data_IF_311438763018
#
_entry.id   IF_311438763018
#
_cell.length_a   1.000
_cell.length_b   1.000
_cell.length_c   1.000
_cell.angle_alpha   90.00
_cell.angle_beta   90.00
_cell.angle_gamma   90.00
#
_symmetry.space_group_name_H-M   'P 1'
#
loop_
_entity.id
_entity.type
_entity.pdbx_description
1 polymer ?
#
# COMPACT_ATOMS: atom_id res chain seq x y z
N UNK A 1 -5.98 -10.54 7.05
CA UNK A 1 -5.58 -9.32 6.44
C UNK A 1 -5.66 -9.96 4.78
N UNK A 2 -6.23 -8.38 4.46
CA UNK A 2 -7.33 -8.09 3.01
C UNK A 2 -5.86 -7.60 1.79
N UNK A 3 -6.15 -8.48 0.83
CA UNK A 3 -4.94 -8.25 -0.70
C UNK A 3 -6.77 -8.14 -1.76
N UNK A 4 -6.10 -7.78 -2.71
CA UNK A 4 -7.00 -6.98 -3.83
C UNK A 4 -6.53 -8.23 -4.96
N UNK A 5 -7.44 -8.74 -5.71
CA UNK A 5 -6.77 -9.53 -6.95
C UNK A 5 -6.23 -8.86 -8.07
N UNK A 6 -6.19 -7.40 -7.93
CA UNK A 6 -5.91 -6.65 -9.06
C UNK A 6 -4.52 -6.40 -8.87
N UNK A 7 -3.85 -6.14 -7.27
CA UNK A 7 -2.82 -5.69 -6.58
C UNK A 7 -2.09 -6.49 -6.64
N UNK A 8 -2.23 -8.40 -6.44
CA UNK A 8 -1.95 -9.43 -6.45
C UNK A 8 -1.41 -9.58 -7.70
N UNK A 9 -1.98 -9.12 -8.72
CA UNK A 9 -1.78 -9.37 -10.16
C UNK A 9 -0.58 -8.57 -10.72
N UNK A 10 -0.26 -7.48 -9.87
CA UNK A 10 1.00 -6.72 -10.15
C UNK A 10 2.63 -7.63 -9.64
N UNK A 11 2.03 -8.46 -9.05
CA UNK A 11 3.37 -9.28 -8.98
C UNK A 11 3.35 -10.55 -9.36
N UNK A 12 2.16 -11.67 -9.75
CA UNK A 12 1.91 -12.77 -10.44
C UNK A 12 1.09 -12.51 -11.51
N UNK A 13 0.80 -13.44 -12.80
CA UNK A 13 -0.22 -13.40 -13.76
C UNK A 13 -1.17 -14.36 -13.25
N UNK A 14 -2.38 -13.50 -12.97
CA UNK A 14 -3.59 -14.16 -12.84
C UNK A 14 -4.57 -13.73 -13.84
N UNK A 15 -4.19 -13.30 -14.90
CA UNK A 15 -5.22 -13.30 -16.11
C UNK A 15 -6.38 -14.29 -16.72
N UNK A 16 -5.74 -15.76 -16.02
CA UNK A 16 -5.76 -16.72 -16.73
C UNK A 16 -6.82 -18.02 -15.40
N UNK A 17 -6.55 -17.87 -13.97
CA UNK A 17 -7.02 -17.80 -12.75
C UNK A 17 -8.25 -17.86 -12.49
N UNK A 18 -9.20 -18.90 -11.96
CA UNK A 18 -10.55 -18.07 -11.44
C UNK A 18 -10.31 -17.64 -10.30
N UNK A 19 -11.67 -16.95 -9.61
CA UNK A 19 -11.68 -16.85 -8.02
C UNK A 19 -12.23 -18.25 -7.55
N UNK A 20 -12.64 -19.19 -8.26
CA UNK A 20 -12.86 -20.61 -7.08
C UNK A 20 -11.31 -21.43 -7.28
N UNK A 21 -10.18 -20.95 -8.69
CA UNK A 21 -9.18 -21.60 -8.37
C UNK A 21 -8.35 -20.89 -7.28
N UNK A 22 -8.42 -19.42 -7.29
CA UNK A 22 -7.57 -18.66 -6.21
C UNK A 22 -8.08 -19.11 -5.03
N UNK A 23 -9.62 -19.64 -4.63
CA UNK A 23 -9.99 -19.59 -3.23
C UNK A 23 -9.59 -21.28 -2.91
N UNK A 24 -9.27 -22.15 -3.56
CA UNK A 24 -8.97 -23.38 -3.36
C UNK A 24 -7.89 -23.80 -3.43
N UNK A 25 -6.83 -22.66 -4.13
CA UNK A 25 -5.41 -22.66 -3.93
C UNK A 25 -4.62 -22.09 -2.76
N UNK A 26 -5.47 -20.92 -2.12
CA UNK A 26 -5.40 -20.36 -0.50
C UNK A 26 -5.19 -21.40 0.21
N UNK A 27 -6.83 -22.30 0.17
CA UNK A 27 -6.74 -22.58 1.56
C UNK A 27 -6.09 -24.10 1.40
N UNK A 28 -5.25 -24.67 -0.39
CA UNK A 28 -5.01 -25.68 -0.14
C UNK A 28 -3.01 -24.98 0.60
N UNK A 29 -2.46 -24.09 0.70
CA UNK A 29 -1.32 -23.57 1.01
C UNK A 29 -1.46 -23.08 2.60
N UNK A 30 -2.55 -23.18 3.28
CA UNK A 30 -2.86 -23.16 4.33
C UNK A 30 -2.59 -21.18 4.76
N UNK A 31 -3.40 -20.84 3.96
CA UNK A 31 -3.83 -19.34 3.98
C UNK A 31 -4.98 -19.09 4.20
N UNK A 32 -5.72 -19.68 5.16
CA UNK A 32 -7.34 -19.40 4.98
C UNK A 32 -8.20 -18.55 4.49
N UNK A 33 -9.24 -18.92 3.43
CA UNK A 33 -10.21 -17.60 3.29
C UNK A 33 -11.45 -17.23 3.93
N UNK A 34 -11.22 -16.27 4.36
CA UNK A 34 -12.24 -16.03 5.34
C UNK A 34 -13.26 -15.16 4.05
N UNK A 35 -13.31 -14.38 3.50
CA UNK A 35 -14.42 -14.08 2.67
C UNK A 35 -13.48 -13.82 0.77
N UNK A 36 -14.47 -13.59 -0.39
CA UNK A 36 -14.35 -13.43 -1.38
C UNK A 36 -15.08 -12.39 -1.70
N UNK A 37 -15.37 -11.10 -1.73
CA UNK A 37 -16.21 -9.87 -2.44
C UNK A 37 -15.85 -9.61 -3.74
N UNK A 38 -16.39 -9.86 -4.96
CA UNK A 38 -16.82 -9.03 -6.22
C UNK A 38 -17.00 -7.41 -6.41
N UNK A 39 -16.51 -6.40 -6.41
CA UNK A 39 -17.06 -5.22 -6.60
C UNK A 39 -17.51 -5.44 -8.09
N UNK A 40 -18.44 -5.19 -8.58
CA UNK A 40 -19.18 -5.01 -10.06
C UNK A 40 -19.49 -3.56 -10.36
N UNK A 41 -18.74 -2.66 -11.14
CA UNK A 41 -19.30 -1.64 -11.41
C UNK A 41 -20.17 -1.87 -12.90
N UNK A 42 -21.82 -0.87 -13.13
CA UNK A 42 -22.41 -0.83 -14.24
C UNK A 42 -21.69 -0.66 -15.34
N UNK A 43 -22.10 -1.21 -16.07
CA UNK A 43 -21.24 -0.66 -17.91
C UNK A 43 -21.76 0.81 -18.12
N UNK A 44 -23.24 1.22 -17.47
CA UNK A 44 -23.00 2.74 -18.17
C UNK A 44 -22.67 3.71 -16.57
N UNK A 45 -21.78 3.26 -15.99
CA UNK A 45 -21.20 4.42 -15.36
C UNK A 45 -19.93 4.00 -15.95
N UNK A 46 -19.60 5.68 -16.38
CA UNK A 46 -18.37 5.90 -17.27
C UNK A 46 -17.52 6.79 -16.62
N UNK A 47 -16.45 7.08 -17.60
CA UNK A 47 -15.14 8.13 -17.25
C UNK A 47 -16.19 9.94 -17.86
N UNK A 48 -16.07 10.17 -16.63
CA UNK A 48 -16.65 11.64 -17.54
C UNK A 48 -15.69 12.62 -17.31
N UNK A 49 -15.48 13.36 -18.34
CA UNK A 49 -14.47 14.59 -17.92
C UNK A 49 -15.16 16.30 -17.88
N UNK A 50 -15.06 17.04 -16.85
CA UNK A 50 -15.94 17.62 -16.22
C UNK A 50 -15.00 18.72 -17.28
N UNK A 51 -15.91 19.63 -18.13
CA UNK A 51 -15.60 20.53 -18.92
C UNK A 51 -15.83 22.18 -18.58
N UNK A 52 -17.16 22.42 -17.63
CA UNK A 52 -17.09 23.44 -17.03
C UNK A 52 -17.91 22.97 -15.92
N UNK A 53 -17.98 23.65 -14.52
CA UNK A 53 -18.52 23.46 -13.36
C UNK A 53 -19.29 25.08 -12.14
N UNK A 54 -20.67 24.54 -13.08
CA UNK A 54 -21.07 26.50 -12.95
C UNK A 54 -22.00 26.77 -11.45
N UNK A 55 -22.25 28.03 -10.52
CA UNK A 55 -22.82 27.58 -9.58
C UNK A 55 -24.25 27.65 -9.92
N UNK A 56 -25.46 26.46 -9.27
CA UNK A 56 -26.69 26.62 -9.21
C UNK A 56 -27.31 28.00 -9.24
N UNK A 57 -28.03 28.45 -10.00
CA UNK A 57 -28.60 29.52 -10.14
C UNK A 57 -29.84 29.84 -9.11
N UNK A 58 -30.51 28.90 -8.65
CA UNK A 58 -31.66 29.05 -7.71
C UNK A 58 -31.15 27.90 -6.27
N UNK A 59 -29.97 27.38 -6.30
CA UNK A 59 -29.52 26.97 -4.90
C UNK A 59 -28.10 27.05 -4.86
N UNK A 60 -27.80 27.41 -3.75
CA UNK A 60 -26.44 27.67 -2.64
C UNK A 60 -25.95 26.42 -2.39
N UNK A 61 -26.35 25.04 -2.59
CA UNK A 61 -25.15 24.20 -2.62
C UNK A 61 -25.36 22.79 -3.56
N UNK A 62 -25.55 23.41 -5.26
CA UNK A 62 -25.76 22.58 -5.98
C UNK A 62 -24.95 23.65 -7.02
N UNK A 63 -23.87 22.68 -7.73
CA UNK A 63 -23.65 22.77 -9.21
C UNK A 63 -23.72 22.42 -10.45
N UNK A 64 -24.29 23.07 -11.90
CA UNK A 64 -24.25 22.69 -12.97
C UNK A 64 -22.75 22.10 -13.46
N UNK A 65 -22.97 20.97 -14.20
CA UNK A 65 -21.54 20.43 -14.32
C UNK A 65 -22.04 20.26 -15.80
N UNK A 66 -21.20 20.72 -16.68
CA UNK A 66 -21.13 20.03 -18.40
C UNK A 66 -20.03 18.86 -18.46
N UNK A 67 -19.96 18.08 -18.46
CA UNK A 67 -19.29 16.68 -18.95
C UNK A 67 -19.38 16.02 -19.82
N UNK A 68 -18.28 16.17 -20.28
CA UNK A 68 -18.16 15.25 -21.80
C UNK A 68 -17.96 13.04 -21.19
N UNK A 69 -19.07 13.12 -21.34
CA UNK A 69 -18.92 11.32 -21.37
C UNK A 69 -18.68 10.34 -22.67
N UNK A 70 -18.39 10.95 -23.61
CA UNK A 70 -17.74 10.06 -25.01
C UNK A 70 -18.79 10.18 -26.24
N UNK A 71 -19.72 9.73 -25.41
CA UNK A 71 -21.01 10.49 -26.73
C UNK A 71 -21.60 11.71 -26.88
N UNK A 72 -21.08 12.44 -26.39
CA UNK A 72 -21.14 13.78 -26.23
C UNK A 72 -21.28 14.20 -24.73
N UNK A 73 -22.05 15.84 -24.47
CA UNK A 73 -21.55 16.71 -23.34
C UNK A 73 -22.75 16.57 -22.63
N UNK A 74 -22.95 16.22 -21.44
CA UNK A 74 -24.43 15.91 -20.47
C UNK A 74 -24.37 17.65 -19.33
N UNK A 75 -25.31 18.00 -19.37
CA UNK A 75 -25.78 18.56 -18.11
C UNK A 75 -26.14 17.82 -16.83
N UNK A 76 -25.68 17.84 -15.81
CA UNK A 76 -25.64 17.31 -14.41
C UNK A 76 -25.68 18.21 -13.28
N UNK A 77 -26.08 18.01 -12.53
CA UNK A 77 -26.61 18.96 -11.23
C UNK A 77 -25.67 18.06 -10.37
N UNK A 78 -24.92 18.41 -9.73
CA UNK A 78 -23.77 17.95 -8.69
C UNK A 78 -24.04 19.00 -7.35
N UNK A 79 -24.01 17.71 -6.17
CA UNK A 79 -24.35 18.67 -4.73
C UNK A 79 -23.07 18.29 -4.10
N UNK A 80 -22.17 17.67 -4.34
CA UNK A 80 -21.32 17.55 -3.82
C UNK A 80 -19.80 18.86 -4.15
N UNK A 81 -19.26 19.49 -2.95
CA UNK A 81 -18.30 20.62 -3.14
C UNK A 81 -17.40 20.47 -4.00
N UNK A 82 -16.37 19.50 -3.69
CA UNK A 82 -15.35 18.71 -4.41
C UNK A 82 -15.35 18.78 -6.05
N UNK A 83 -16.71 18.86 -6.53
CA UNK A 83 -16.93 18.52 -8.10
C UNK A 83 -16.19 19.85 -8.49
N UNK A 84 -15.86 21.04 -8.25
CA UNK A 84 -15.46 21.83 -8.67
C UNK A 84 -14.30 21.94 -9.08
N UNK A 85 -12.99 21.15 -8.39
CA UNK A 85 -11.97 20.82 -8.66
C UNK A 85 -11.34 19.74 -9.33
N UNK A 86 -12.81 18.83 -9.64
CA UNK A 86 -12.16 17.66 -10.55
C UNK A 86 -12.24 17.82 -12.38
N UNK A 87 -11.50 16.88 -12.51
CA UNK A 87 -11.11 17.05 -13.74
C UNK A 87 -11.52 15.42 -14.95
N UNK A 88 -11.86 14.53 -13.91
CA UNK A 88 -12.38 13.57 -13.97
C UNK A 88 -12.91 12.66 -13.04
N UNK A 89 -14.27 12.36 -13.12
CA UNK A 89 -15.19 11.64 -12.37
C UNK A 89 -15.88 10.66 -12.56
N UNK A 90 -16.87 9.48 -11.75
CA UNK A 90 -17.70 8.86 -11.82
C UNK A 90 -18.93 9.25 -12.39
N UNK A 91 -19.70 8.62 -13.34
CA UNK A 91 -20.68 9.37 -14.30
C UNK A 91 -21.10 7.84 -14.51
N UNK A 92 -22.46 8.09 -13.80
CA UNK A 92 -23.96 7.41 -13.87
C UNK A 92 -24.55 7.94 -14.94
N UNK A 93 -24.63 7.16 -16.65
CA UNK A 93 -25.38 7.96 -17.37
C UNK A 93 -26.67 7.44 -17.06
N UNK A 94 -27.99 8.52 -18.24
CA UNK A 94 -29.28 7.59 -18.18
C UNK A 94 -29.23 6.30 -18.64
N UNK A 95 -30.55 5.34 -17.70
CA UNK A 95 -30.52 4.16 -17.35
C UNK A 95 -29.53 3.33 -17.12
N UNK A 96 -28.63 3.76 -16.49
CA UNK A 96 -27.61 3.19 -15.46
C UNK A 96 -28.68 2.85 -14.50
N UNK A 97 -28.23 1.45 -14.02
CA UNK A 97 -29.05 0.88 -12.12
C UNK A 97 -27.62 0.69 -11.53
N UNK A 98 -27.78 1.56 -10.45
CA UNK A 98 -27.08 1.45 -9.47
C UNK A 98 -26.92 0.29 -8.26
N UNK A 99 -26.45 0.20 -7.36
CA UNK A 99 -26.89 -0.88 -6.15
C UNK A 99 -28.15 -0.64 -5.88
N UNK A 100 -28.47 -1.25 -5.34
CA UNK A 100 -30.21 -1.20 -4.76
C UNK A 100 -30.84 -0.60 -5.42
N UNK A 101 -31.03 -0.94 -6.79
CA UNK A 101 -31.78 -0.99 -8.04
C UNK A 101 -32.55 0.08 -8.07
N UNK A 102 -31.31 1.50 -8.31
CA UNK A 102 -31.38 2.55 -8.53
C UNK A 102 -31.28 2.84 -9.91
N UNK A 103 -32.37 3.19 -10.74
CA UNK A 103 -32.04 3.73 -11.92
C UNK A 103 -32.14 4.96 -12.34
N UNK A 104 -30.62 5.56 -12.89
CA UNK A 104 -30.65 6.34 -13.75
C UNK A 104 -31.59 7.22 -14.31
N UNK A 105 -32.58 8.51 -14.17
CA UNK A 105 -33.57 8.77 -15.10
C UNK A 105 -32.99 11.03 -15.00
N UNK A 106 -33.59 10.82 -16.27
CA UNK A 106 -33.47 12.58 -16.59
C UNK A 106 -34.51 13.35 -15.41
N UNK A 107 -34.18 13.96 -14.90
CA UNK A 107 -34.39 14.85 -13.91
C UNK A 107 -34.58 15.92 -13.95
N UNK A 108 -34.89 16.55 -13.38
CA UNK A 108 -35.18 18.72 -13.16
C UNK A 108 -35.02 19.25 -11.11
N UNK A 109 -33.88 19.59 -11.14
CA UNK A 109 -33.50 19.26 -9.88
C UNK A 109 -33.57 21.80 -10.13
N UNK A 110 -34.31 21.59 -9.03
CA UNK A 110 -34.60 23.16 -8.73
C UNK A 110 -34.53 24.14 -10.11
N UNK A 111 -35.27 23.78 -11.27
CA UNK A 111 -35.24 24.26 -12.13
C UNK A 111 -34.83 24.12 -13.22
N UNK A 112 -33.55 23.10 -13.21
CA UNK A 112 -32.25 22.71 -13.84
C UNK A 112 -32.53 21.15 -14.48
N UNK A 113 -32.08 21.21 -15.86
CA UNK A 113 -32.35 19.87 -16.35
C UNK A 113 -31.02 18.83 -15.87
N UNK A 114 -30.88 17.68 -15.73
CA UNK A 114 -29.90 16.72 -15.16
C UNK A 114 -29.89 15.35 -15.71
N UNK A 115 -29.06 15.34 -16.64
CA UNK A 115 -29.07 13.92 -17.51
C UNK A 115 -28.04 12.81 -16.98
N UNK A 116 -28.06 12.76 -16.00
CA UNK A 116 -27.06 11.85 -15.35
C UNK A 116 -27.23 11.96 -13.69
N UNK A 117 -25.56 11.40 -13.19
CA UNK A 117 -25.37 11.47 -11.77
C UNK A 117 -24.04 11.13 -11.66
N UNK A 118 -23.31 12.18 -11.07
CA UNK A 118 -21.99 12.04 -10.69
C UNK A 118 -21.70 11.62 -9.25
N UNK A 119 -21.09 10.41 -9.59
CA UNK A 119 -21.43 9.06 -8.29
C UNK A 119 -20.01 9.58 -7.16
N UNK A 120 -20.22 9.06 -5.98
CA UNK A 120 -19.61 8.94 -4.70
C UNK A 120 -19.30 7.31 -4.94
N UNK A 121 -18.38 7.27 -4.03
CA UNK A 121 -17.77 5.67 -3.99
C UNK A 121 -19.07 4.65 -3.47
N UNK A 122 -19.50 5.18 -2.43
CA UNK A 122 -20.86 4.67 -1.46
C UNK A 122 -21.81 4.27 -2.83
N UNK A 123 -22.26 4.93 -3.27
CA UNK A 123 -23.63 4.93 -4.59
C UNK A 123 -23.28 3.73 -5.50
N UNK A 124 -21.81 3.52 -5.72
CA UNK A 124 -20.86 2.38 -6.38
C UNK A 124 -20.82 1.05 -6.01
N UNK A 125 -21.32 1.03 -4.40
CA UNK A 125 -20.90 0.20 -3.86
C UNK A 125 -19.51 -0.49 -3.48
N UNK A 126 -19.00 0.95 -3.65
CA UNK A 126 -16.89 0.74 -3.45
C UNK A 126 -16.88 1.07 -1.99
N UNK A 127 -15.97 0.65 -1.10
CA UNK A 127 -15.72 1.49 0.09
C UNK A 127 -15.28 2.95 0.46
N UNK A 128 -15.81 3.38 1.37
CA UNK A 128 -16.22 5.26 1.83
C UNK A 128 -14.29 5.96 1.48
N UNK A 129 -14.25 6.67 0.78
CA UNK A 129 -13.33 7.47 0.14
C UNK A 129 -13.76 9.02 0.06
N UNK A 130 -13.68 9.48 1.38
CA UNK A 130 -13.20 10.55 1.46
C UNK A 130 -15.25 11.28 1.69
N UNK A 131 -15.07 12.47 1.32
CA UNK A 131 -16.28 13.07 1.20
C UNK A 131 -16.21 13.37 0.04
N UNK A 132 -18.24 12.87 -0.42
CA UNK A 132 -18.38 13.39 -1.70
C UNK A 132 -18.40 12.80 -2.93
N UNK A 133 -18.11 13.53 -4.43
CA UNK A 133 -17.87 12.42 -5.26
C UNK A 133 -16.27 11.85 -5.49
N UNK A 134 -16.50 11.05 -6.36
CA UNK A 134 -14.95 9.87 -6.51
C UNK A 134 -14.28 10.98 -7.78
N UNK A 135 -13.29 11.70 -7.47
CA UNK A 135 -12.30 12.30 -8.24
C UNK A 135 -11.19 11.42 -8.71
N UNK A 136 -11.68 11.04 -9.91
CA UNK A 136 -10.61 10.05 -11.07
C UNK A 136 -9.07 10.79 -11.14
N UNK A 137 -7.79 9.57 -10.83
CA UNK A 137 -6.69 10.48 -11.67
C UNK A 137 -6.06 8.88 -13.03
N UNK A 138 -5.19 9.53 -13.22
CA UNK A 138 -4.05 8.53 -14.06
C UNK A 138 -3.41 7.44 -13.54
N UNK A 139 -3.79 7.07 -11.77
CA UNK A 139 -3.67 6.19 -11.28
C UNK A 139 -4.12 4.95 -11.35
N UNK A 140 -5.37 4.93 -11.92
CA UNK A 140 -5.79 3.42 -12.39
C UNK A 140 -5.75 3.55 -13.66
N UNK A 141 -4.59 4.06 -14.31
CA UNK A 141 -4.58 4.02 -16.18
C UNK A 141 -5.17 5.07 -16.76
N UNK A 142 -4.83 4.97 -18.03
CA UNK A 142 -5.43 6.03 -18.81
C UNK A 142 -7.04 6.50 -18.78
N UNK A 143 -7.37 8.26 -18.57
CA UNK A 143 -8.69 8.29 -18.18
C UNK A 143 -9.18 8.70 -19.84
N UNK A 144 -10.13 8.50 -20.32
CA UNK A 144 -10.66 8.61 -21.71
C UNK A 144 -12.36 8.60 -20.73
N UNK A 145 -12.74 9.89 -22.00
CA UNK A 145 -14.38 10.58 -21.61
C UNK A 145 -14.92 9.21 -22.53
N UNK A 146 -16.36 8.54 -21.47
CA UNK A 146 -17.10 7.46 -21.56
C UNK A 146 -16.61 6.19 -21.78
N UNK A 147 -15.34 6.18 -21.39
CA UNK A 147 -14.68 4.75 -21.15
C UNK A 147 -15.48 4.33 -20.02
N UNK A 148 -16.18 3.05 -19.87
CA UNK A 148 -16.55 2.20 -18.73
C UNK A 148 -16.22 2.77 -17.79
N UNK A 149 -16.26 2.60 -16.50
CA UNK A 149 -15.39 2.21 -15.25
C UNK A 149 -15.39 0.80 -14.31
N UNK A 150 -16.47 0.22 -15.00
CA UNK A 150 -16.09 -1.27 -15.27
C UNK A 150 -14.84 -1.96 -15.98
N UNK A 151 -14.41 -1.43 -16.62
CA UNK A 151 -13.66 -1.63 -17.36
C UNK A 151 -11.72 -1.29 -16.45
N UNK A 152 -11.87 -1.09 -15.38
CA UNK A 152 -10.53 -0.63 -14.69
C UNK A 152 -10.68 -2.04 -13.60
N UNK A 153 -9.20 -2.82 -14.11
CA UNK A 153 -9.53 -4.12 -13.01
C UNK A 153 -9.31 -3.50 -11.38
N UNK A 154 -8.72 -2.71 -11.07
CA UNK A 154 -8.14 -1.69 -10.01
C UNK A 154 -9.26 -0.91 -9.07
N UNK A 155 -10.52 -0.93 -10.08
CA UNK A 155 -11.72 -0.66 -9.79
C UNK A 155 -13.08 -1.66 -9.30
N UNK A 156 -13.26 -2.19 -10.45
CA UNK A 156 -14.17 -3.57 -10.24
C UNK A 156 -13.60 -5.08 -9.99
N UNK A 157 -12.69 -4.82 -8.54
CA UNK A 157 -11.77 -6.07 -7.81
C UNK A 157 -12.42 -6.59 -7.25
N UNK A 158 -11.71 -7.86 -6.89
CA UNK A 158 -12.08 -8.63 -5.93
C UNK A 158 -11.10 -8.74 -4.92
N UNK A 159 -11.96 -8.46 -3.93
CA UNK A 159 -11.40 -8.30 -2.77
C UNK A 159 -11.58 -9.72 -1.96
N UNK A 160 -9.94 -10.68 -1.26
CA UNK A 160 -10.01 -11.46 -0.59
C UNK A 160 -9.41 -11.21 1.14
N UNK A 161 -10.06 -11.90 1.65
CA UNK A 161 -9.86 -11.47 3.22
C UNK A 161 -9.21 -13.17 3.28
N UNK A 162 -8.11 -12.89 4.13
CA UNK A 162 -7.00 -14.31 4.72
C UNK A 162 -6.70 -14.10 5.98
N UNK A 163 -7.22 -15.39 6.50
CA UNK A 163 -6.69 -15.21 7.93
C UNK A 163 -5.22 -16.21 7.97
N UNK A 164 -4.70 -15.21 8.50
CA UNK A 164 -2.96 -15.88 9.04
C UNK A 164 -2.80 -16.15 10.54
N UNK A 165 -2.15 -16.80 10.34
CA UNK A 165 -1.68 -18.04 11.68
C UNK A 165 -0.18 -16.99 12.26
N UNK A 166 -0.17 -17.43 12.90
CA UNK A 166 1.11 -16.07 13.89
C UNK A 166 2.07 -16.39 12.88
N UNK A 167 2.62 -18.04 12.44
CA UNK A 167 4.06 -17.99 11.44
C UNK A 167 3.93 -17.75 10.22
N UNK A 168 2.96 -17.23 9.70
CA UNK A 168 3.25 -16.30 8.48
C UNK A 168 3.10 -14.54 8.65
N UNK A 169 3.97 -14.41 9.22
CA UNK A 169 4.40 -12.69 9.36
C UNK A 169 4.57 -12.16 7.88
N UNK A 170 5.04 -13.10 7.24
CA UNK A 170 5.66 -13.11 5.72
C UNK A 170 4.51 -12.32 5.09
N UNK A 171 2.74 -13.25 5.06
CA UNK A 171 1.93 -13.32 4.49
C UNK A 171 1.23 -11.72 4.64
N UNK A 172 1.84 -11.05 5.62
CA UNK A 172 1.10 -9.88 6.21
C UNK A 172 1.35 -8.39 5.53
N UNK A 173 1.61 -9.04 3.71
CA UNK A 173 1.80 -8.47 2.72
C UNK A 173 1.35 -8.84 1.52
N UNK A 174 0.95 -7.71 0.36
CA UNK A 174 0.52 -8.27 -0.70
C UNK A 174 1.74 -9.24 -1.35
N UNK A 175 3.08 -8.56 -1.17
CA UNK A 175 3.91 -9.40 -2.41
C UNK A 175 4.62 -10.69 -1.01
N UNK A 176 4.20 -11.25 -0.20
CA UNK A 176 4.24 -12.02 0.98
C UNK A 176 3.54 -13.33 -0.06
N UNK A 177 2.07 -12.77 -0.13
CA UNK A 177 0.99 -13.38 -0.14
C UNK A 177 0.92 -13.76 -1.78
N UNK A 178 1.62 -13.07 -2.35
CA UNK A 178 1.65 -13.05 -3.98
C UNK A 178 2.90 -14.67 -4.15
N UNK A 179 3.84 -14.19 -3.71
CA UNK A 179 5.37 -15.07 -3.74
C UNK A 179 4.60 -16.64 -3.19
N UNK A 180 3.83 -16.47 -2.18
CA UNK A 180 3.10 -17.93 -2.10
C UNK A 180 2.47 -18.67 -2.72
N UNK A 181 1.51 -18.18 -3.31
CA UNK A 181 0.33 -18.04 -4.52
C UNK A 181 0.95 -18.29 -5.93
N UNK A 182 2.48 -17.44 -6.24
CA UNK A 182 3.15 -17.75 -7.47
C UNK A 182 3.63 -19.29 -7.59
N UNK A 183 4.26 -19.83 -6.28
CA UNK A 183 4.80 -21.08 -6.32
C UNK A 183 3.46 -21.97 -5.95
N UNK A 184 2.26 -22.17 -5.60
CA UNK A 184 1.18 -22.67 -5.68
C UNK A 184 0.60 -22.93 -6.87
N UNK A 185 0.44 -21.79 -7.96
CA UNK A 185 -0.06 -21.46 -9.18
C UNK A 185 0.98 -22.12 -10.33
N UNK A 186 2.12 -22.28 -10.24
CA UNK A 186 3.52 -22.66 -10.90
C UNK A 186 3.58 -21.33 -11.78
N UNK A 187 3.29 -20.36 -11.35
CA UNK A 187 3.64 -18.99 -12.26
C UNK A 187 4.94 -18.29 -12.09
N UNK A 188 5.06 -17.00 -12.47
CA UNK A 188 6.57 -17.00 -12.23
C UNK A 188 6.26 -15.46 -11.29
N UNK A 189 6.75 -15.49 -10.83
CA UNK A 189 6.45 -13.98 -9.63
C UNK A 189 7.32 -12.75 -10.35
N UNK A 190 6.74 -11.95 -10.46
CA UNK A 190 7.59 -10.85 -11.20
C UNK A 190 8.26 -9.92 -10.14
N UNK A 191 9.51 -9.35 -10.79
CA UNK A 191 10.62 -8.70 -9.78
C UNK A 191 10.10 -7.62 -9.69
N UNK A 192 10.33 -6.82 -9.02
CA UNK A 192 9.92 -5.53 -8.59
C UNK A 192 11.56 -4.83 -8.87
N UNK A 193 11.14 -4.08 -10.08
CA UNK A 193 12.43 -3.00 -10.67
C UNK A 193 11.94 -1.81 -10.58
N UNK A 194 12.66 -0.79 -9.65
CA UNK A 194 12.70 0.51 -10.18
C UNK A 194 14.15 1.15 -9.73
N UNK A 195 14.45 2.12 -10.65
CA UNK A 195 15.51 3.26 -10.62
C UNK A 195 15.23 4.45 -10.70
N UNK A 196 15.72 5.02 -9.70
CA UNK A 196 15.45 6.34 -8.74
C UNK A 196 15.34 7.27 -10.37
N UNK A 197 14.80 8.52 -10.49
CA UNK A 197 15.03 9.23 -11.40
C UNK A 197 15.83 10.44 -10.16
N UNK A 198 16.58 11.17 -11.50
CA UNK A 198 18.27 11.66 -10.58
C UNK A 198 17.64 12.99 -10.42
N UNK A 199 16.50 13.13 -9.93
CA UNK A 199 15.87 15.11 -10.03
C UNK A 199 16.72 15.52 -9.20
N UNK A 200 17.39 15.01 -7.69
CA UNK A 200 18.47 15.56 -7.10
C UNK A 200 19.67 14.35 -7.22
N UNK A 201 20.88 15.02 -6.89
CA UNK A 201 22.02 13.95 -6.90
C UNK A 201 22.99 14.45 -5.37
N UNK A 202 21.58 15.34 -4.74
CA UNK A 202 22.83 15.58 -3.70
C UNK A 202 22.63 14.41 -2.69
N UNK A 203 23.81 14.13 -2.29
CA UNK A 203 23.96 12.65 -1.25
C UNK A 203 23.36 12.96 0.39
N UNK A 204 22.93 12.18 0.88
CA UNK A 204 22.31 12.33 2.10
C UNK A 204 23.59 12.18 3.27
N UNK A 205 24.72 12.06 3.08
CA UNK A 205 25.55 12.10 3.75
C UNK A 205 25.92 13.63 4.17
N UNK A 206 26.22 14.69 3.04
CA UNK A 206 26.45 16.10 3.29
C UNK A 206 24.84 16.46 4.50
N UNK A 207 23.66 15.84 4.32
CA UNK A 207 23.17 16.48 5.25
C UNK A 207 22.68 16.25 6.69
N UNK A 208 22.87 14.59 6.31
CA UNK A 208 22.61 13.62 7.36
C UNK A 208 23.90 12.52 7.89
N UNK A 209 23.84 13.00 9.09
CA UNK A 209 24.77 11.65 9.84
C UNK A 209 23.49 11.03 10.76
N UNK A 210 24.52 9.55 11.15
CA UNK A 210 24.12 8.75 12.14
C UNK A 210 25.15 8.12 13.15
N UNK A 211 24.73 7.91 14.50
CA UNK A 211 25.68 7.52 15.21
C UNK A 211 24.98 6.31 16.03
N UNK A 212 25.44 5.33 16.16
CA UNK A 212 25.45 4.05 17.44
C UNK A 212 26.06 4.01 18.77
N UNK A 213 25.04 3.85 19.37
CA UNK A 213 25.44 3.75 20.65
C UNK A 213 24.82 1.85 21.04
N UNK A 214 25.80 0.94 21.66
CA UNK A 214 25.71 -0.44 21.47
C UNK A 214 25.53 -1.18 20.68
N UNK A 215 25.26 -2.80 20.41
CA UNK A 215 25.46 -3.72 19.64
C UNK A 215 24.07 -3.40 19.11
N UNK A 216 24.10 -3.56 17.78
CA UNK A 216 22.65 -3.47 16.68
C UNK A 216 22.21 -4.79 16.61
N UNK A 217 21.32 -4.80 16.74
CA UNK A 217 20.46 -6.50 16.59
C UNK A 217 19.32 -6.19 15.53
N UNK A 218 19.15 -5.01 15.06
CA UNK A 218 18.05 -4.45 13.94
C UNK A 218 19.01 -3.96 13.00
N UNK A 219 18.14 -4.28 11.74
CA UNK A 219 18.85 -3.56 10.50
C UNK A 219 17.71 -1.99 10.12
N UNK A 220 18.57 -1.22 9.81
CA UNK A 220 17.92 0.22 9.67
C UNK A 220 18.02 0.86 8.61
N UNK A 221 17.46 1.47 7.52
CA UNK A 221 17.67 2.23 6.63
C UNK A 221 17.38 3.39 6.38
N UNK A 222 18.09 4.61 6.27
CA UNK A 222 17.08 6.01 6.64
C UNK A 222 17.47 6.44 5.06
N UNK A 223 16.44 7.06 4.80
CA UNK A 223 16.29 8.13 3.29
C UNK A 223 15.94 8.89 3.33
N UNK A 224 16.53 9.95 3.01
CA UNK A 224 15.75 11.59 3.46
C UNK A 224 15.67 12.31 1.85
N UNK A 225 14.33 12.50 2.17
CA UNK A 225 12.97 13.51 1.10
C UNK A 225 12.91 15.10 1.10
N UNK A 226 12.74 15.79 0.85
CA UNK A 226 12.23 16.91 0.27
C UNK A 226 10.74 16.75 -0.27
N UNK A 227 9.84 17.53 0.51
CA UNK A 227 8.24 17.29 0.09
C UNK A 227 7.80 19.09 -0.68
N UNK A 228 7.81 18.76 -1.42
CA UNK A 228 7.33 20.10 -1.97
C UNK A 228 5.82 20.11 -2.34
N UNK A 229 5.26 19.18 -2.64
CA UNK A 229 3.57 18.90 -2.70
C UNK A 229 3.22 17.40 -2.66
N UNK A 230 2.07 17.21 -1.38
CA UNK A 230 1.58 16.42 -1.53
C UNK A 230 -0.09 15.96 -2.26
N UNK A 231 -0.14 15.35 -3.35
CA UNK A 231 -1.37 15.60 -4.31
C UNK A 231 -2.01 13.97 -3.21
N UNK A 232 -3.29 13.42 -3.48
CA UNK A 232 -4.35 12.57 -3.58
C UNK A 232 -4.40 11.74 -4.59
N UNK A 233 -4.04 9.83 -4.24
CA UNK A 233 -4.04 9.19 -5.41
C UNK A 233 -5.29 8.16 -4.84
N UNK A 234 -5.91 8.62 -5.89
CA UNK A 234 -7.33 7.54 -6.11
C UNK A 234 -6.77 6.10 -6.10
N UNK A 235 -6.15 5.41 -6.74
CA UNK A 235 -5.90 4.05 -6.63
C UNK A 235 -5.53 3.84 -5.20
N UNK A 236 -4.10 4.46 -4.60
CA UNK A 236 -3.88 4.46 -3.19
C UNK A 236 -5.28 4.29 -2.29
N UNK A 237 -5.92 5.80 -2.29
CA UNK A 237 -7.19 6.12 -1.58
C UNK A 237 -7.81 4.73 -1.04
N UNK A 238 -8.35 4.53 -2.28
CA UNK A 238 -9.24 3.36 -2.94
C UNK A 238 -9.00 1.89 -2.28
N UNK A 239 -7.68 1.53 -2.44
CA UNK A 239 -7.31 0.57 -2.21
C UNK A 239 -6.76 0.28 -0.47
N UNK A 240 -6.44 1.20 -0.01
CA UNK A 240 -6.68 1.41 1.88
C UNK A 240 -7.98 1.42 2.42
N UNK A 241 -8.53 1.63 1.19
CA UNK A 241 -10.04 1.82 1.99
C UNK A 241 -10.66 -0.05 2.00
N UNK A 242 -10.48 -0.59 0.59
CA UNK A 242 -10.20 -1.99 0.44
C UNK A 242 -9.66 -2.53 1.43
N UNK A 243 -9.03 -2.94 2.07
CA UNK A 243 -8.50 -3.04 2.81
C UNK A 243 -8.32 -2.50 4.73
N UNK A 244 -9.39 -1.76 4.48
CA UNK A 244 -9.56 -1.26 5.92
C UNK A 244 -8.19 -0.54 6.68
N UNK A 245 -7.83 0.48 6.04
CA UNK A 245 -6.36 0.95 6.37
C UNK A 245 -5.97 2.21 6.15
N UNK A 246 -7.42 3.17 5.25
CA UNK A 246 -7.49 4.28 5.30
C UNK A 246 -6.63 5.10 6.54
N UNK A 247 -6.37 6.61 6.10
CA UNK A 247 -5.19 7.34 6.53
C UNK A 247 -6.02 9.20 6.37
N UNK A 248 -6.28 9.85 7.42
CA UNK A 248 -6.52 10.92 7.17
C UNK A 248 -5.40 11.98 6.77
N UNK A 249 -4.18 11.48 6.90
CA UNK A 249 -2.59 12.06 5.91
C UNK A 249 -2.34 11.33 5.10
N UNK A 250 -1.82 12.14 3.68
CA UNK A 250 -1.52 11.50 2.61
C UNK A 250 -0.09 11.21 2.96
N UNK A 251 0.52 11.58 3.54
CA UNK A 251 1.46 10.89 3.67
C UNK A 251 1.53 9.27 4.56
N UNK A 252 1.08 9.40 5.31
CA UNK A 252 1.13 8.33 5.97
C UNK A 252 -0.22 7.48 5.25
N UNK A 253 -0.54 7.61 4.59
CA UNK A 253 -1.35 6.76 3.43
C UNK A 253 -0.17 6.07 2.38
N UNK A 254 0.58 7.01 2.17
CA UNK A 254 1.45 6.04 0.90
C UNK A 254 2.60 5.17 1.95
N UNK A 255 3.03 5.63 3.12
CA UNK A 255 3.33 4.72 4.13
C UNK A 255 2.75 3.45 3.99
N UNK A 256 1.22 3.46 4.23
CA UNK A 256 0.87 2.29 4.47
C UNK A 256 0.58 1.44 3.43
N UNK A 257 -0.05 1.80 2.65
CA UNK A 257 0.48 1.53 1.50
C UNK A 257 1.62 1.03 0.83
N UNK A 258 2.64 1.21 1.05
CA UNK A 258 3.72 0.59 0.39
C UNK A 258 4.50 -0.37 1.39
N UNK A 259 4.30 0.02 3.23
CA UNK A 259 4.12 -1.59 3.71
C UNK A 259 3.03 -2.20 3.85
N UNK A 260 1.79 -2.39 3.39
CA UNK A 260 0.72 -3.48 2.88
C UNK A 260 1.54 -4.10 1.98
N UNK A 261 2.05 -3.05 0.63
CA UNK A 261 2.45 -3.98 -0.20
C UNK A 261 4.00 -4.68 -0.17
N UNK A 262 4.62 -4.10 0.62
CA UNK A 262 5.93 -4.63 0.30
C UNK A 262 6.00 -5.83 1.80
N UNK A 263 6.06 -5.22 2.88
CA UNK A 263 5.77 -5.95 4.21
C UNK A 263 7.16 -5.26 5.04
N UNK A 264 7.26 -4.52 4.37
CA UNK A 264 8.75 -3.63 4.99
C UNK A 264 8.12 -2.60 6.18
N UNK A 265 8.68 -2.90 7.41
CA UNK A 265 8.58 -1.59 8.05
C UNK A 265 8.43 -0.08 7.93
N UNK A 266 7.71 0.52 7.22
CA UNK A 266 8.16 2.13 6.86
C UNK A 266 7.48 3.09 7.68
N UNK A 267 8.30 4.46 8.08
CA UNK A 267 7.84 5.07 9.07
C UNK A 267 8.54 6.42 8.43
N UNK A 268 7.81 7.28 8.83
CA UNK A 268 8.27 8.80 8.35
C UNK A 268 8.63 9.58 9.58
N UNK A 269 9.59 10.13 9.61
CA UNK A 269 10.02 11.40 10.89
C UNK A 269 9.85 13.05 9.99
N UNK A 270 9.65 13.96 10.96
CA UNK A 270 9.72 15.48 10.47
C UNK A 270 11.34 15.61 10.69
N UNK A 271 11.99 16.41 9.84
CA UNK A 271 13.82 15.76 10.09
C UNK A 271 14.08 17.25 10.98
N UNK A 272 12.91 17.73 11.56
CA UNK A 272 13.54 19.01 12.34
C UNK A 272 13.69 18.53 13.82
N UNK A 273 12.95 17.32 14.11
CA UNK A 273 13.07 16.81 15.35
C UNK A 273 14.70 16.17 15.58
N UNK A 274 15.77 15.86 14.50
CA UNK A 274 16.70 15.32 14.26
C UNK A 274 17.93 16.51 13.95
N UNK A 275 17.52 18.07 13.78
CA UNK A 275 18.18 19.22 13.66
C UNK A 275 19.21 19.69 14.54
N UNK A 276 20.37 19.68 14.21
CA UNK A 276 21.70 20.08 15.43
C UNK A 276 22.31 21.01 14.40
N UNK A 277 22.40 22.13 14.69
CA UNK A 277 22.89 23.33 13.87
C UNK A 277 22.27 23.18 12.42
N UNK A 278 23.32 22.63 11.60
CA UNK A 278 23.09 22.64 10.17
C UNK A 278 22.52 20.92 9.45
N UNK A 279 22.97 20.34 10.47
CA UNK A 279 22.95 19.08 10.16
C UNK A 279 21.79 17.93 10.66
N UNK A 280 21.37 17.00 10.07
CA UNK A 280 20.70 16.05 10.79
C UNK A 280 21.58 15.08 11.48
N UNK A 281 21.03 14.86 12.56
CA UNK A 281 21.73 13.68 13.29
C UNK A 281 21.04 12.70 14.22
N UNK A 282 20.97 11.82 13.75
CA UNK A 282 20.23 10.44 14.13
C UNK A 282 21.01 10.16 15.08
N UNK A 283 20.63 9.58 16.14
CA UNK A 283 21.16 8.39 16.80
C UNK A 283 20.31 7.23 17.44
N UNK A 284 21.03 5.73 17.00
CA UNK A 284 20.37 4.92 17.08
C UNK A 284 21.22 4.17 17.91
N UNK A 285 20.23 3.81 19.62
CA UNK A 285 20.83 3.45 20.78
C UNK A 285 20.16 1.76 21.31
N UNK A 286 21.28 1.00 21.01
CA UNK A 286 20.12 -0.07 21.76
C UNK A 286 19.80 -0.07 23.39
N UNK A 287 19.18 -0.07 23.58
CA UNK A 287 18.34 -0.25 25.32
C UNK A 287 18.86 -1.55 25.83
N UNK A 288 18.52 -2.76 25.17
CA UNK A 288 18.84 -4.07 25.86
C UNK A 288 18.76 -4.67 24.42
N UNK A 289 18.48 -6.07 24.00
CA UNK A 289 18.46 -6.86 23.21
C UNK A 289 17.03 -6.80 22.47
N UNK A 290 17.05 -6.80 21.53
CA UNK A 290 15.99 -6.40 20.80
C UNK A 290 14.92 -4.94 21.35
N UNK A 291 16.02 -4.54 21.50
CA UNK A 291 14.74 -3.05 21.94
C UNK A 291 15.76 -1.66 21.46
N UNK A 292 15.66 -1.11 20.24
CA UNK A 292 16.62 -0.37 20.12
C UNK A 292 15.74 1.26 20.01
N UNK A 293 15.95 2.52 20.43
CA UNK A 293 15.67 3.79 20.29
C UNK A 293 16.53 4.55 19.06
N UNK A 294 15.36 5.36 18.59
CA UNK A 294 15.60 6.03 17.81
C UNK A 294 15.44 7.52 18.31
N UNK A 295 16.88 8.38 18.52
CA UNK A 295 17.02 9.65 19.47
C UNK A 295 16.73 11.18 18.20
N UNK A 296 16.10 11.96 18.65
CA UNK A 296 16.61 13.05 17.76
C UNK A 296 16.42 14.33 18.99
N UNK A 297 18.06 15.12 18.87
CA UNK A 297 18.23 15.71 19.95
C UNK A 297 18.17 15.52 21.31
N UNK A 298 18.45 14.25 21.94
CA UNK A 298 18.31 13.86 23.36
C UNK A 298 17.14 13.29 24.01
N UNK A 299 16.09 13.17 23.11
CA UNK A 299 14.75 12.64 22.91
C UNK A 299 14.45 11.64 21.93
N UNK A 300 13.91 10.44 22.80
CA UNK A 300 13.46 9.25 22.15
C UNK A 300 12.11 9.40 21.41
N UNK A 301 12.14 9.31 19.97
CA UNK A 301 11.38 9.79 19.12
C UNK A 301 10.78 8.17 18.34
N UNK A 302 10.92 7.21 18.74
CA UNK A 302 10.92 5.98 17.84
C UNK A 302 11.52 4.59 18.86
N UNK A 303 10.74 4.16 19.27
CA UNK A 303 11.43 2.56 19.57
C UNK A 303 11.22 1.75 18.22
N UNK A 304 12.27 1.30 17.58
CA UNK A 304 12.62 0.79 16.13
C UNK A 304 11.40 -0.16 16.37
N UNK A 305 10.37 -0.38 15.28
CA UNK A 305 9.70 -1.47 14.93
C UNK A 305 8.12 -1.80 15.98
N UNK A 306 8.25 -0.97 17.09
CA UNK A 306 7.39 -0.94 18.17
C UNK A 306 6.90 0.30 18.03
N UNK A 307 6.78 1.48 18.23
CA UNK A 307 6.03 2.60 18.25
C UNK A 307 6.96 3.91 17.65
N UNK A 308 6.42 4.73 17.34
CA UNK A 308 6.91 6.16 16.87
C UNK A 308 5.98 7.31 17.77
N UNK A 309 6.64 8.41 18.07
CA UNK A 309 6.31 9.55 19.08
C UNK A 309 5.21 10.05 17.97
N UNK A 310 4.28 10.25 18.25
CA UNK A 310 3.38 11.79 17.54
C UNK A 310 3.62 12.67 17.02
N UNK A 311 5.02 13.52 18.16
CA UNK A 311 5.33 14.80 17.65
C UNK A 311 6.39 14.99 16.64
N UNK A 312 7.16 13.85 16.85
CA UNK A 312 8.14 13.46 15.22
C UNK A 312 7.60 12.62 14.19
N UNK A 313 6.77 12.24 13.87
CA UNK A 313 5.38 11.60 12.93
C UNK A 313 5.95 12.92 12.06
N UNK A 314 6.04 12.55 11.05
CA UNK A 314 5.93 13.41 9.31
C UNK A 314 4.55 13.36 9.34
N UNK A 315 3.98 15.01 9.45
CA UNK A 315 2.65 14.80 8.53
C UNK A 315 2.38 15.36 6.96
N UNK A 316 1.54 15.79 6.92
CA UNK A 316 1.44 16.31 5.21
C UNK A 316 1.96 17.82 4.79
N UNK A 317 2.18 18.56 6.55
CA UNK A 317 2.86 19.90 5.91
C UNK A 317 4.35 19.63 6.08
N UNK A 318 5.10 18.63 6.41
CA UNK A 318 6.39 18.50 6.80
C UNK A 318 7.27 18.69 5.09
N UNK A 319 8.29 19.38 5.13
CA UNK A 319 8.92 19.68 4.37
C UNK A 319 10.54 19.09 3.89
N UNK A 320 10.77 18.72 4.92
CA UNK A 320 11.33 17.45 4.99
C UNK A 320 11.29 16.55 6.14
N UNK A 321 11.55 14.90 5.40
CA UNK A 321 11.18 13.98 5.99
C UNK A 321 12.48 12.90 5.74
N UNK A 322 12.71 11.82 6.81
CA UNK A 322 13.14 11.05 6.70
C UNK A 322 12.54 9.41 7.07
N UNK A 323 12.36 8.73 5.71
CA UNK A 323 12.11 7.75 5.82
C UNK A 323 13.45 7.00 6.25
N UNK A 324 12.18 5.81 7.45
CA UNK A 324 12.65 4.66 8.15
C UNK A 324 12.69 3.61 7.29
N UNK A 325 13.46 2.58 6.79
CA UNK A 325 12.91 0.77 6.69
C UNK A 325 13.42 0.11 8.04
N UNK A 326 12.81 -0.53 8.48
CA UNK A 326 13.54 -1.37 9.65
C UNK A 326 13.18 -2.69 9.94
N UNK A 327 14.12 -3.40 9.90
CA UNK A 327 13.39 -5.09 10.46
C UNK A 327 14.23 -5.47 12.26
N UNK A 328 13.75 -6.27 12.76
CA UNK A 328 14.09 -6.72 13.97
C UNK A 328 13.73 -7.88 13.85
N UNK A 329 14.59 -8.90 14.57
CA UNK A 329 14.11 -10.29 14.64
C UNK A 329 12.95 -10.72 14.80
N UNK A 330 11.95 -11.11 14.82
CA UNK A 330 10.31 -11.27 16.44
C UNK A 330 10.68 -12.08 17.21
N UNK A 331 11.60 -12.78 17.17
CA UNK A 331 11.92 -13.45 18.79
C UNK A 331 12.22 -12.45 19.86
N UNK A 332 13.28 -11.74 19.30
CA UNK A 332 14.21 -10.36 20.11
C UNK A 332 13.09 -9.39 20.82
N UNK A 333 12.71 -8.80 19.99
CA UNK A 333 11.61 -7.82 20.19
C UNK A 333 10.29 -8.35 21.04
N UNK A 334 9.48 -9.75 20.87
CA UNK A 334 9.03 -10.15 21.38
C UNK A 334 9.07 -10.83 23.10
N UNK A 335 10.25 -10.93 22.99
CA UNK A 335 10.76 -11.72 24.48
C UNK A 335 11.10 -10.48 25.23
N UNK A 336 11.76 -9.29 24.63
CA UNK A 336 12.24 -7.92 25.49
C UNK A 336 10.60 -7.18 25.33
N UNK A 337 10.06 -7.14 24.78
CA UNK A 337 8.32 -6.46 24.98
C UNK A 337 7.64 -7.01 26.17
N UNK A 338 7.46 -8.45 26.24
CA UNK A 338 7.01 -9.00 27.10
C UNK A 338 7.27 -9.43 28.64
N UNK A 339 8.66 -8.55 28.87
CA UNK A 339 9.43 -8.31 30.08
C UNK A 339 8.87 -7.16 30.34
N UNK A 340 8.26 -6.04 29.66
CA UNK A 340 8.09 -4.72 30.10
C UNK A 340 6.56 -3.95 29.67
N UNK A 341 6.48 -2.98 29.87
CA UNK A 341 5.15 -2.18 29.37
C UNK A 341 5.33 -1.15 28.69
N UNK A 342 5.82 -1.72 27.68
CA UNK A 342 6.05 -0.63 26.21
C UNK A 342 4.87 -0.47 25.76
N UNK A 343 4.23 0.65 25.22
CA UNK A 343 3.58 0.81 24.33
C UNK A 343 3.28 0.46 23.07
N UNK A 344 2.46 -0.14 22.19
CA UNK A 344 2.48 -0.98 20.85
C UNK A 344 1.79 0.34 19.78
N UNK A 345 2.28 0.15 18.35
CA UNK A 345 1.37 1.09 17.72
C UNK A 345 1.40 -0.32 16.80
N UNK A 346 0.16 0.34 15.56
CA UNK A 346 -0.17 -0.36 14.65
C UNK A 346 0.80 -1.61 13.99
N UNK A 347 1.80 -1.00 13.23
CA UNK A 347 2.98 -1.58 12.96
C UNK A 347 3.38 -3.16 13.82
N UNK A 348 3.58 -2.56 15.20
CA UNK A 348 4.00 -3.51 15.88
C UNK A 348 3.51 -5.23 15.63
N UNK A 349 2.22 -5.35 15.25
CA UNK A 349 1.77 -6.71 15.09
C UNK A 349 2.37 -6.93 14.00
N UNK A 350 2.74 -6.24 12.64
CA UNK A 350 3.87 -7.09 11.48
C UNK A 350 4.80 -7.32 12.09
N UNK A 351 6.04 -6.28 12.99
CA UNK A 351 7.17 -6.34 13.18
C UNK A 351 7.27 -8.08 14.17
N UNK A 352 6.61 -7.76 15.37
CA UNK A 352 6.56 -8.80 15.84
C UNK A 352 6.35 -10.43 15.74
N UNK A 353 5.35 -10.31 13.88
CA UNK A 353 5.53 -11.67 12.99
C UNK A 353 6.56 -11.70 12.33
N UNK A 354 7.34 -11.03 12.22
CA UNK A 354 8.31 -11.09 11.19
C UNK A 354 7.68 -10.46 9.69
N UNK A 355 8.11 -8.63 9.68
CA UNK A 355 8.13 -8.33 8.51
C UNK A 355 9.33 -8.89 7.51
N UNK A 356 9.04 -8.59 6.46
CA UNK A 356 10.11 -8.18 5.52
C UNK A 356 11.23 -7.57 5.55
N UNK A 357 12.44 -8.49 5.29
CA UNK A 357 13.71 -8.03 6.04
C UNK A 357 14.23 -7.17 4.56
N UNK A 358 13.51 -7.24 3.36
CA UNK A 358 14.48 -6.63 2.41
C UNK A 358 13.87 -4.98 2.33
N UNK A 359 14.35 -4.43 2.85
CA UNK A 359 14.61 -2.94 3.78
C UNK A 359 14.51 -2.22 2.18
N UNK A 360 15.64 -2.61 1.75
CA UNK A 360 15.60 -1.65 -0.18
C UNK A 360 14.27 -1.63 -1.28
N UNK A 361 13.74 -2.95 -0.84
CA UNK A 361 12.28 -3.38 -1.79
C UNK A 361 11.93 -2.16 -0.97
N UNK A 362 10.94 -2.24 0.36
CA UNK A 362 10.44 -1.03 0.61
C UNK A 362 10.97 0.48 0.65
N UNK A 363 12.05 0.77 0.76
CA UNK A 363 12.21 1.87 0.41
C UNK A 363 12.24 2.41 -1.21
N UNK A 364 12.55 1.69 -1.95
CA UNK A 364 12.43 2.02 -3.28
C UNK A 364 11.36 1.83 -4.18
N UNK A 365 9.90 1.18 -3.26
CA UNK A 365 9.26 1.17 -3.85
C UNK A 365 8.08 2.53 -3.14
N UNK A 366 8.27 2.87 -1.90
CA UNK A 366 7.93 4.26 -1.12
C UNK A 366 8.72 5.04 -2.51
N UNK A 367 10.28 5.25 -2.52
CA UNK A 367 10.45 6.26 -3.56
C UNK A 367 9.24 6.19 -5.29
N UNK A 368 9.35 5.06 -5.31
CA UNK A 368 8.75 4.88 -7.01
C UNK A 368 6.98 5.53 -6.76
N UNK A 369 6.50 5.01 -5.78
CA UNK A 369 4.97 5.66 -5.35
C UNK A 369 5.05 7.58 -5.12
N UNK A 370 6.14 7.73 -4.79
CA UNK A 370 6.44 9.22 -4.19
C UNK A 370 6.60 10.34 -5.29
N UNK A 371 7.86 9.08 -6.29
CA UNK A 371 7.62 10.05 -7.40
C UNK A 371 7.32 9.88 -8.71
N UNK A 372 5.97 9.14 -8.37
CA UNK A 372 5.30 8.59 -9.67
C UNK A 372 4.15 9.77 -9.40
N UNK A 373 3.66 9.66 -8.37
CA UNK A 373 2.06 10.74 -7.97
C UNK A 373 2.87 12.15 -7.12
N UNK A 374 3.68 11.92 -6.76
CA UNK A 374 4.23 13.52 -6.28
C UNK A 374 5.36 14.37 -6.35
N UNK A 375 5.22 15.17 -5.62
CA UNK A 375 6.29 16.62 -6.28
C UNK A 375 7.56 16.40 -5.10
N UNK A 376 8.36 15.19 -4.96
CA UNK A 376 9.23 14.74 -3.65
C UNK A 376 10.55 14.78 -4.12
N UNK A 377 11.63 15.23 -3.83
CA UNK A 377 12.79 14.93 -4.33
C UNK A 377 13.83 14.27 -3.23
N UNK A 378 14.03 12.92 -3.43
CA UNK A 378 14.79 11.93 -2.89
C UNK A 378 16.71 12.44 -3.23
N UNK A 379 16.77 12.28 -1.97
CA UNK A 379 18.29 12.32 -1.47
C UNK A 379 19.49 10.91 -2.15
N UNK A 380 20.50 11.16 -2.73
CA UNK A 380 21.17 10.04 -2.96
C UNK A 380 21.66 9.23 -2.11
N UNK A 381 21.13 8.34 -1.91
CA UNK A 381 21.85 7.02 -1.29
C UNK A 381 20.99 6.76 0.06
N UNK A 382 21.32 6.18 0.84
CA UNK A 382 20.94 6.27 2.39
C UNK A 382 22.35 5.54 3.62
N UNK A 383 21.19 6.46 4.93
CA UNK A 383 22.54 5.92 6.20
C UNK A 383 21.81 4.74 6.42
N UNK A 384 22.90 3.42 6.89
CA UNK A 384 22.40 1.90 7.09
C UNK A 384 23.44 1.49 7.97
N UNK A 385 22.29 0.83 8.70
CA UNK A 385 22.75 -0.45 9.91
C UNK A 385 22.12 -2.03 8.92
N UNK A 386 23.61 -2.50 9.46
CA UNK A 386 23.20 -4.06 8.48
C UNK A 386 23.81 -4.92 9.43
N UNK A 387 22.98 -5.64 9.89
CA UNK A 387 23.13 -6.64 11.12
C UNK A 387 23.40 -8.35 10.35
N UNK A 388 25.04 -8.65 10.66
CA UNK A 388 25.07 -10.07 10.09
C UNK A 388 24.33 -11.12 11.03
N UNK A 389 23.37 -11.61 10.19
CA UNK A 389 22.69 -12.53 10.58
C UNK A 389 23.22 -14.07 10.12
N UNK A 390 23.40 -14.87 10.54
CA UNK A 390 23.81 -16.22 10.07
C UNK A 390 22.37 -16.67 9.33
N UNK A 391 23.03 -16.88 8.05
CA UNK A 391 21.50 -17.68 7.31
C UNK A 391 21.77 -19.37 8.24
N UNK A 392 20.08 -20.19 8.59
CA UNK A 392 20.08 -21.17 8.96
C UNK A 392 20.29 -22.01 8.14
N UNK A 393 20.94 -23.06 8.17
CA UNK A 393 21.28 -24.60 7.20
C UNK A 393 20.58 -25.21 8.07
N UNK A 394 19.23 -25.78 7.32
CA UNK A 394 18.33 -26.81 7.55
C UNK A 394 18.58 -27.77 6.77
N UNK A 395 18.89 -29.31 7.54
CA UNK A 395 19.10 -30.56 6.85
C UNK A 395 17.73 -31.15 6.32
N UNK A 396 17.31 -31.26 5.00
CA UNK A 396 16.30 -31.48 4.36
C UNK A 396 16.39 -33.09 3.95
N UNK A 397 16.16 -34.42 4.31
CA UNK A 397 16.24 -35.55 4.24
C UNK A 397 14.14 -35.56 3.51
N UNK A 398 14.78 -35.95 2.02
CA UNK A 398 14.01 -36.77 0.93
C UNK A 398 13.16 -37.66 1.32
N UNK A 399 13.53 -38.85 1.94
CA UNK A 399 13.01 -39.83 2.40
C UNK A 399 11.86 -38.96 3.69
N UNK A 400 12.04 -38.48 4.79
CA UNK A 400 11.80 -38.19 5.78
C UNK A 400 10.46 -37.44 5.26
N UNK A 401 10.62 -36.61 4.31
CA UNK A 401 9.70 -35.61 3.81
C UNK A 401 8.64 -36.99 3.10
N UNK A 402 9.00 -38.34 2.48
CA UNK A 402 8.10 -39.10 2.07
C UNK A 402 7.46 -39.86 3.04
N UNK A 403 7.90 -40.13 4.21
CA UNK A 403 7.32 -40.84 5.66
C UNK A 403 6.64 -39.89 5.94
N UNK A 404 6.49 -38.67 6.72
CA UNK A 404 5.88 -37.75 7.05
C UNK A 404 4.64 -37.39 5.75
N UNK A 405 4.33 -37.17 4.38
CA UNK A 405 3.39 -37.32 3.79
C UNK A 405 2.83 -38.86 3.50
N UNK A 406 3.48 -39.71 3.15
CA UNK A 406 2.95 -41.22 3.23
C UNK A 406 3.21 -41.30 1.57
N UNK A 407 3.55 -40.48 1.26
CA UNK A 407 3.78 -40.59 -0.39
C UNK A 407 4.80 -40.47 -0.85
N UNK A 408 5.26 -40.90 -2.18
CA UNK A 408 6.27 -40.90 -3.17
C UNK A 408 6.02 -38.87 -3.41
N UNK A 409 7.03 -38.93 -3.48
CA UNK A 409 7.48 -36.92 -3.48
C UNK A 409 9.05 -37.29 -4.33
N UNK A 410 8.64 -36.22 -5.77
CA UNK A 410 9.88 -36.29 -6.66
C UNK A 410 10.56 -35.65 -6.10
N UNK A 411 11.70 -35.32 -5.63
CA UNK A 411 12.98 -34.97 -5.64
C UNK A 411 13.45 -33.32 -5.84
N UNK A 412 13.09 -33.36 -7.54
CA UNK A 412 13.12 -32.39 -8.04
C UNK A 412 12.20 -31.63 -7.68
N UNK A 413 10.86 -32.22 -7.40
CA UNK A 413 9.92 -31.16 -7.29
C UNK A 413 9.72 -30.86 -6.09
N UNK A 414 10.85 -31.59 -4.80
CA UNK A 414 11.36 -30.71 -3.70
C UNK A 414 11.74 -29.37 -3.66
N UNK A 415 13.10 -29.62 -4.32
CA UNK A 415 13.86 -28.74 -4.51
C UNK A 415 13.60 -27.21 -5.59
N UNK A 416 12.30 -27.81 -6.19
CA UNK A 416 12.03 -26.69 -7.11
C UNK A 416 10.94 -26.16 -6.16
N UNK A 417 10.04 -26.05 -5.36
CA UNK A 417 9.70 -25.50 -4.41
C UNK A 417 10.13 -24.83 -3.41
N UNK A 418 11.21 -25.25 -3.00
CA UNK A 418 12.04 -24.71 -2.17
C UNK A 418 12.67 -23.73 -2.77
N UNK A 419 13.06 -23.63 -3.52
CA UNK A 419 14.20 -22.40 -4.66
C UNK A 419 13.02 -21.33 -5.29
N UNK A 420 11.69 -21.89 -5.50
CA UNK A 420 10.44 -21.00 -5.66
C UNK A 420 10.00 -20.16 -4.41
N UNK A 421 10.54 -20.91 -3.22
CA UNK A 421 10.10 -20.03 -2.06
C UNK A 421 11.14 -19.08 -1.28
N UNK A 422 12.27 -19.18 -2.18
CA UNK A 422 13.20 -17.91 -1.94
C UNK A 422 14.36 -18.86 -1.37
N UNK A 423 14.72 -20.36 -0.76
CA UNK A 423 15.34 -20.79 -0.29
C UNK A 423 17.02 -21.15 -0.87
N UNK A 424 17.93 -21.26 -1.11
CA UNK A 424 19.22 -21.68 -1.18
C UNK A 424 19.18 -22.72 -1.39
N UNK A 425 19.33 -24.04 -1.91
CA UNK A 425 19.33 -25.18 -2.16
C UNK A 425 20.81 -25.67 -2.29
N UNK A 426 21.24 -26.18 -1.95
CA UNK A 426 22.96 -27.44 -2.23
C UNK A 426 22.22 -28.29 -1.90
N UNK A 427 22.67 -29.08 -2.73
CA UNK A 427 22.87 -30.82 -2.52
C UNK A 427 24.32 -31.26 -2.09
N UNK A 428 24.11 -31.61 -0.39
CA UNK A 428 25.70 -32.43 -0.60
C UNK A 428 25.50 -34.40 -0.75
#
# INVERSE_FOLDING_TARGET
MIVTRSWLSEFIDLGDVTNETLYKTFNAIGLEVDSINEITIPEKVVVGKVLSCEKHPDADKLNVCRIDVGSGTRQIVCGAANVVNAEYVAVATIGAVLPGDFEIKHAKLRGVESEGMVCSAKELGLPEIGDGIMILDESIGSLEAGKALSSYPTVSDTIIELELTANRGDCLSIFGVARDLSVALDKELKHFEYKQDEKMKLGIAREAEMHQEGEMDADLHYKLANIDTLQESFLITLRLAMVDASNESKLQSLLAYATHTTGVILRAFDSTFFKQEEKIVLKVKELQKGIIELLGNGTVQATVGVNQSDDSTAGDTAQQVIFEASYIHPDLMVEAISEKNYTTDDLYYKSSRGSNPELDFGLKYLSMILERYQDISCFEGRLRIDVDRTQETIPVNTQEVVDIIGMEVDKTRIVTILQKLGFQVSSR
#
